data_IF_340652049711
#
_entry.id   IF_340652049711
#
_cell.length_a   1.000
_cell.length_b   1.000
_cell.length_c   1.000
_cell.angle_alpha   90.00
_cell.angle_beta   90.00
_cell.angle_gamma   90.00
#
_symmetry.space_group_name_H-M   'P 1'
#
loop_
_entity.id
_entity.type
_entity.pdbx_description
1 polymer ?
#
# COMPACT_ATOMS: atom_id res chain seq x y z
N UNK A 1 -0.31 11.92 -9.04
CA UNK A 1 0.98 11.18 -7.78
C UNK A 1 2.26 10.97 -8.38
N UNK A 2 3.14 11.90 -7.78
CA UNK A 2 4.15 11.14 -8.54
C UNK A 2 5.04 10.14 -8.38
N UNK A 3 5.38 9.90 -8.68
CA UNK A 3 6.05 7.95 -9.18
C UNK A 3 7.52 8.22 -8.93
N UNK A 4 8.03 7.11 -8.32
CA UNK A 4 9.29 7.24 -8.09
C UNK A 4 10.09 5.46 -8.71
N UNK A 5 10.69 6.01 -9.88
CA UNK A 5 11.11 4.93 -10.49
C UNK A 5 12.44 4.20 -9.73
N UNK A 6 12.85 3.52 -8.95
CA UNK A 6 13.72 2.97 -8.17
C UNK A 6 14.73 1.96 -9.22
N UNK A 7 15.87 1.61 -9.17
CA UNK A 7 16.99 0.22 -9.58
C UNK A 7 16.90 -0.05 -8.37
N UNK A 8 16.61 -1.47 -8.10
CA UNK A 8 16.99 -2.21 -7.32
C UNK A 8 18.38 -2.57 -7.40
N UNK A 9 19.25 -3.45 -6.46
CA UNK A 9 20.25 -4.21 -6.44
C UNK A 9 20.69 -4.89 -7.58
N UNK A 10 19.30 -5.44 -8.06
CA UNK A 10 19.11 -7.05 -9.13
C UNK A 10 18.67 -5.98 -10.48
N UNK A 11 18.54 -4.56 -10.33
CA UNK A 11 18.42 -4.22 -11.79
C UNK A 11 16.50 -4.17 -12.06
N UNK A 12 16.19 -4.89 -11.13
CA UNK A 12 14.62 -4.18 -11.10
C UNK A 12 13.92 -3.16 -10.80
N UNK A 13 13.39 -2.88 -12.04
CA UNK A 13 12.56 -1.77 -11.60
C UNK A 13 11.30 -1.77 -10.91
N UNK A 14 11.27 -0.83 -9.72
CA UNK A 14 10.46 -0.76 -9.06
C UNK A 14 9.71 0.73 -9.09
N UNK A 15 8.41 0.83 -9.20
CA UNK A 15 7.63 2.28 -9.19
C UNK A 15 7.07 2.52 -7.57
N UNK A 16 7.94 3.20 -6.72
CA UNK A 16 7.16 3.27 -5.74
C UNK A 16 6.60 4.69 -5.71
N UNK A 17 5.53 5.08 -4.77
CA UNK A 17 5.15 6.15 -4.48
C UNK A 17 5.45 6.88 -3.42
N UNK A 18 6.11 8.16 -3.57
CA UNK A 18 6.72 7.85 -2.70
C UNK A 18 5.14 9.08 -1.74
N UNK A 19 5.55 8.85 -0.06
CA UNK A 19 4.47 9.87 0.90
C UNK A 19 4.38 10.70 0.27
N UNK A 20 3.44 11.56 0.45
CA UNK A 20 3.29 12.98 0.58
C UNK A 20 3.51 13.71 2.04
N UNK A 21 3.66 14.92 1.31
CA UNK A 21 4.19 15.96 2.83
C UNK A 21 3.05 16.25 3.23
N UNK A 22 1.68 16.01 2.73
CA UNK A 22 0.66 16.12 4.29
C UNK A 22 0.31 14.86 4.81
N UNK A 23 0.65 13.66 4.25
CA UNK A 23 0.60 12.52 5.08
C UNK A 23 1.75 12.24 6.13
N UNK A 24 2.87 12.92 5.78
CA UNK A 24 4.02 12.80 6.82
C UNK A 24 3.64 14.06 7.76
N UNK A 25 2.80 14.84 7.68
CA UNK A 25 2.30 16.19 9.09
C UNK A 25 1.44 15.73 9.83
N UNK A 26 0.59 14.76 8.94
CA UNK A 26 -0.60 14.10 9.89
C UNK A 26 0.24 12.79 10.85
N UNK A 27 1.12 12.13 10.36
CA UNK A 27 1.43 10.70 10.77
C UNK A 27 2.39 11.69 11.79
N UNK A 28 3.28 12.72 11.80
CA UNK A 28 3.94 13.61 12.95
C UNK A 28 3.50 13.86 14.35
N UNK A 29 2.03 14.27 13.54
CA UNK A 29 0.77 14.95 14.84
C UNK A 29 0.29 13.70 15.69
N UNK A 30 0.14 12.58 14.96
CA UNK A 30 -0.35 11.66 15.46
C UNK A 30 0.77 10.93 17.00
N UNK A 31 2.19 11.57 16.28
CA UNK A 31 3.13 11.00 17.13
C UNK A 31 3.00 11.82 18.14
N UNK A 32 2.91 13.00 17.68
CA UNK A 32 2.88 14.33 19.01
C UNK A 32 2.09 14.03 20.10
N UNK A 33 0.56 13.61 19.58
CA UNK A 33 -0.44 13.29 20.45
C UNK A 33 -0.43 12.63 21.61
N UNK A 34 0.40 11.31 20.90
CA UNK A 34 1.05 10.00 21.39
C UNK A 34 1.60 10.55 22.47
N UNK A 35 2.78 10.93 22.33
CA UNK A 35 3.82 11.97 22.96
C UNK A 35 3.65 12.63 23.95
N UNK A 36 2.25 13.40 23.82
CA UNK A 36 1.48 14.23 24.71
C UNK A 36 1.20 13.76 25.89
N UNK A 37 0.23 12.71 25.59
CA UNK A 37 -0.62 11.97 26.22
C UNK A 37 0.44 11.05 27.25
N UNK A 38 1.92 10.65 26.87
CA UNK A 38 2.49 9.87 27.24
C UNK A 38 3.57 10.60 28.42
N UNK A 39 3.34 12.21 28.30
CA UNK A 39 4.73 13.30 29.18
C UNK A 39 3.44 13.08 30.17
N UNK A 40 1.52 13.93 29.91
CA UNK A 40 0.87 14.10 30.83
C UNK A 40 0.79 13.44 31.92
N UNK A 41 0.16 11.57 31.38
CA UNK A 41 0.87 10.38 32.42
C UNK A 41 1.76 10.09 33.03
N UNK A 42 2.64 10.21 32.83
CA UNK A 42 3.96 10.43 33.30
C UNK A 42 3.77 11.22 34.13
N UNK A 43 3.70 12.34 34.12
CA UNK A 43 3.71 13.92 35.36
C UNK A 43 3.15 13.30 36.23
N UNK A 44 1.38 12.92 35.79
CA UNK A 44 0.91 12.77 36.54
C UNK A 44 1.03 11.62 37.84
N UNK A 45 1.35 10.61 37.21
CA UNK A 45 1.92 9.59 38.19
C UNK A 45 2.81 9.89 38.76
N UNK A 46 4.17 10.84 38.21
CA UNK A 46 5.34 11.03 39.02
C UNK A 46 4.98 11.87 39.96
N UNK A 47 3.92 13.28 40.13
CA UNK A 47 3.68 14.36 41.07
C UNK A 47 2.70 13.58 42.72
N UNK A 48 2.18 12.50 42.21
CA UNK A 48 1.86 11.57 43.21
C UNK A 48 2.82 10.57 44.29
N UNK A 49 3.82 10.21 42.92
CA UNK A 49 4.79 9.66 44.02
C UNK A 49 5.32 10.03 45.03
N UNK A 50 5.30 11.66 45.13
CA UNK A 50 5.86 12.20 46.40
C UNK A 50 7.82 11.79 46.54
N UNK A 51 8.32 12.05 45.24
CA UNK A 51 9.44 11.75 44.97
C UNK A 51 10.69 12.44 45.79
N UNK A 52 11.50 12.08 46.47
CA UNK A 52 12.56 13.38 47.25
C UNK A 52 13.29 14.49 46.26
N UNK A 53 13.13 15.65 46.31
CA UNK A 53 14.28 16.28 45.74
C UNK A 53 14.67 16.12 44.79
N UNK A 54 16.12 15.88 45.07
CA UNK A 54 17.27 15.41 44.58
C UNK A 54 17.48 14.27 43.80
N UNK A 55 16.06 13.40 43.57
CA UNK A 55 15.73 11.81 42.79
C UNK A 55 14.88 12.92 41.27
N UNK A 56 13.97 13.88 42.17
CA UNK A 56 13.27 13.66 40.76
C UNK A 56 13.43 14.25 39.38
N UNK A 57 14.95 15.57 39.15
CA UNK A 57 15.65 15.53 38.64
C UNK A 57 16.05 14.73 37.65
N UNK A 58 16.38 13.46 38.00
CA UNK A 58 17.09 12.32 37.59
C UNK A 58 15.85 11.65 36.64
N UNK A 59 14.87 11.10 37.84
CA UNK A 59 13.60 10.69 37.12
C UNK A 59 12.92 11.46 35.88
N UNK A 60 12.84 12.87 35.67
CA UNK A 60 12.52 13.79 34.48
C UNK A 60 13.59 13.01 33.29
N UNK A 61 14.88 13.32 34.04
CA UNK A 61 15.64 12.53 32.30
C UNK A 61 15.81 11.56 32.14
N UNK A 62 15.88 11.19 32.49
CA UNK A 62 15.35 8.81 32.75
C UNK A 62 13.61 8.47 31.94
N UNK A 63 12.76 9.18 32.26
CA UNK A 63 11.51 8.68 31.98
C UNK A 63 10.67 9.40 31.15
N UNK A 64 11.09 10.80 31.25
CA UNK A 64 10.57 12.10 30.07
C UNK A 64 11.17 12.21 28.97
N UNK A 65 12.29 12.87 29.26
CA UNK A 65 13.10 13.48 28.30
C UNK A 65 13.84 12.36 27.36
N UNK A 66 14.53 11.57 27.98
CA UNK A 66 15.34 10.20 27.16
C UNK A 66 14.45 9.53 25.93
N UNK A 67 13.08 8.81 26.77
CA UNK A 67 11.57 8.42 25.86
C UNK A 67 11.46 9.33 25.00
N UNK A 68 11.25 10.80 25.44
CA UNK A 68 10.48 11.52 24.29
C UNK A 68 11.57 11.59 23.19
N UNK A 69 12.96 11.99 23.43
CA UNK A 69 14.05 12.18 22.53
C UNK A 69 14.00 11.20 21.79
N UNK A 70 14.36 9.76 22.09
CA UNK A 70 14.78 8.71 21.42
C UNK A 70 13.14 8.31 20.49
N UNK A 71 12.32 8.50 20.77
CA UNK A 71 11.09 8.14 20.70
C UNK A 71 11.10 7.58 19.02
N UNK A 72 11.43 8.65 18.16
CA UNK A 72 11.13 8.45 16.88
C UNK A 72 12.58 7.79 16.39
N UNK A 73 13.31 8.20 16.85
CA UNK A 73 14.76 6.72 15.98
C UNK A 73 14.18 5.21 16.23
N UNK A 74 14.00 4.88 18.09
CA UNK A 74 13.10 3.99 18.18
C UNK A 74 12.27 3.04 17.84
N UNK A 75 11.26 3.58 17.39
CA UNK A 75 10.24 3.14 16.69
C UNK A 75 11.02 3.16 15.38
N UNK A 76 11.06 3.89 14.54
CA UNK A 76 11.76 3.50 13.25
C UNK A 76 12.74 2.17 13.26
N UNK A 77 13.56 1.66 14.18
CA UNK A 77 14.70 1.24 14.38
C UNK A 77 13.90 -0.21 14.56
N UNK A 78 12.93 -0.61 15.59
CA UNK A 78 12.15 -1.41 16.03
C UNK A 78 11.00 -1.59 15.12
N UNK A 79 10.57 -1.09 14.29
CA UNK A 79 9.15 -1.25 13.61
C UNK A 79 9.50 -1.21 11.72
N UNK A 80 10.41 -1.47 11.86
CA UNK A 80 10.94 -1.98 10.29
C UNK A 80 10.84 -0.33 9.27
N UNK A 81 11.24 0.92 9.89
CA UNK A 81 11.02 2.19 9.34
C UNK A 81 9.46 2.58 9.77
N UNK A 82 8.79 2.73 10.45
CA UNK A 82 7.68 3.72 10.90
C UNK A 82 7.53 3.61 12.23
N UNK A 83 7.13 4.61 12.76
CA UNK A 83 6.33 5.62 13.98
C UNK A 83 5.00 5.10 14.06
N UNK A 84 4.33 5.10 15.09
CA UNK A 84 2.78 5.05 15.60
C UNK A 84 2.88 5.81 14.50
N UNK A 85 2.47 6.78 14.69
CA UNK A 85 1.81 8.04 13.43
C UNK A 85 2.23 7.22 12.04
N UNK A 86 3.47 6.63 11.58
CA UNK A 86 3.71 6.32 10.47
C UNK A 86 3.21 5.65 10.05
N UNK A 87 2.78 4.48 10.99
CA UNK A 87 1.95 2.96 10.28
C UNK A 87 0.60 3.31 10.32
N UNK A 88 -0.56 4.19 11.22
CA UNK A 88 -1.56 4.59 10.81
C UNK A 88 -2.06 5.17 9.72
N UNK A 89 -1.06 5.91 9.14
CA UNK A 89 -0.74 6.84 7.77
C UNK A 89 -0.35 5.64 6.61
N UNK A 90 -0.10 4.12 7.10
CA UNK A 90 0.48 3.17 6.36
C UNK A 90 1.67 3.95 5.07
N UNK A 91 2.48 4.77 5.89
CA UNK A 91 3.73 4.89 5.45
C UNK A 91 4.66 4.60 5.87
N UNK A 92 5.98 4.10 5.30
CA UNK A 92 7.49 3.62 5.68
C UNK A 92 8.66 3.90 5.32
N UNK A 93 9.67 4.24 6.32
CA UNK A 93 11.17 4.27 5.60
C UNK A 93 11.68 3.28 4.66
N UNK A 94 11.85 3.58 3.65
CA UNK A 94 12.97 2.69 2.69
C UNK A 94 14.37 2.70 2.19
N UNK A 95 14.95 2.59 1.83
CA UNK A 95 16.15 2.90 1.50
C UNK A 95 15.84 3.41 -0.55
N UNK A 96 16.56 4.72 -1.11
CA UNK A 96 16.41 4.91 -2.49
C UNK A 96 16.43 3.63 -3.44
N UNK A 97 17.06 2.75 -2.69
CA UNK A 97 17.47 1.10 -4.18
C UNK A 97 16.07 0.21 -3.59
N UNK A 98 15.27 0.44 -2.34
CA UNK A 98 14.34 -0.20 -2.40
C UNK A 98 14.53 -1.44 -1.10
N UNK A 99 15.58 -1.76 -0.56
CA UNK A 99 16.05 -2.02 0.38
C UNK A 99 15.69 -1.84 1.63
N UNK A 100 16.03 -2.58 3.06
CA UNK A 100 15.56 -2.23 4.40
C UNK A 100 17.07 -1.53 4.76
N UNK A 101 15.95 0.51 5.18
CA UNK A 101 17.40 0.72 6.03
C UNK A 101 18.13 0.38 7.27
N UNK A 102 19.42 0.95 7.17
CA UNK A 102 20.31 0.01 8.30
C UNK A 102 19.85 1.27 9.27
N UNK A 103 20.44 0.72 10.81
CA UNK A 103 20.50 1.60 11.73
C UNK A 103 21.36 2.65 11.58
N UNK A 104 22.56 2.70 11.06
CA UNK A 104 23.06 4.13 10.84
C UNK A 104 22.30 4.91 10.15
N UNK A 105 21.46 4.99 8.86
CA UNK A 105 20.60 5.21 7.90
C UNK A 105 19.39 6.13 9.24
N UNK A 106 18.91 5.16 10.14
CA UNK A 106 17.92 5.69 11.28
C UNK A 106 18.48 6.92 12.30
N UNK A 107 19.49 6.84 12.20
CA UNK A 107 20.94 7.87 12.98
C UNK A 107 21.04 8.43 12.45
N UNK A 108 21.07 8.96 11.13
CA UNK A 108 21.28 9.55 10.66
C UNK A 108 20.17 10.87 10.24
N UNK A 109 18.52 10.05 10.44
CA UNK A 109 17.98 10.85 9.53
C UNK A 109 17.06 11.44 11.41
N UNK A 110 17.36 10.51 12.49
CA UNK A 110 16.97 11.31 13.71
C UNK A 110 18.50 12.26 14.21
N UNK A 111 19.07 12.78 14.26
CA UNK A 111 20.30 13.48 14.24
C UNK A 111 20.13 14.91 13.51
N UNK A 112 19.40 14.76 11.73
CA UNK A 112 19.63 15.37 11.35
C UNK A 112 17.69 16.51 11.64
N UNK A 113 16.95 15.58 11.92
CA UNK A 113 15.83 15.54 12.48
C UNK A 113 15.54 17.33 13.06
N UNK A 114 16.38 17.25 14.26
CA UNK A 114 15.97 18.74 14.71
C UNK A 114 16.49 20.23 13.44
N UNK A 115 17.41 19.82 12.68
CA UNK A 115 17.55 21.08 11.79
C UNK A 115 16.96 20.61 10.81
N UNK A 116 16.11 20.00 10.28
CA UNK A 116 15.46 19.91 9.25
C UNK A 116 13.88 20.61 9.70
N UNK A 117 13.97 20.83 11.04
CA UNK A 117 12.13 20.87 11.50
C UNK A 117 12.80 22.35 13.05
N UNK A 118 12.41 22.12 14.31
CA UNK A 118 12.24 22.90 15.40
C UNK A 118 13.45 23.81 14.74
N UNK A 119 15.09 23.65 14.39
CA UNK A 119 15.67 24.58 14.40
C UNK A 119 15.64 25.77 13.52
N UNK A 120 15.46 24.83 12.43
CA UNK A 120 14.86 26.28 10.91
C UNK A 120 13.75 26.48 10.52
N UNK A 121 13.03 26.56 11.25
CA UNK A 121 11.92 26.46 11.47
C UNK A 121 11.15 25.72 9.80
N UNK A 122 11.87 24.93 9.51
CA UNK A 122 10.92 23.35 8.49
C UNK A 122 11.87 23.64 6.93
N UNK A 123 12.96 24.13 7.28
CA UNK A 123 13.91 23.98 6.12
C UNK A 123 13.69 22.52 5.37
N UNK A 124 13.81 21.70 5.89
CA UNK A 124 13.32 20.12 5.61
C UNK A 124 11.88 19.73 5.00
N UNK A 125 11.31 20.44 5.24
CA UNK A 125 9.51 21.00 4.02
C UNK A 125 10.32 21.31 2.90
N UNK A 126 10.91 22.55 3.07
CA UNK A 126 10.92 23.37 1.64
C UNK A 126 12.06 22.33 0.76
N UNK A 127 13.20 21.65 1.38
CA UNK A 127 14.22 20.62 0.40
C UNK A 127 13.13 19.35 0.16
N UNK A 128 12.00 18.83 0.98
CA UNK A 128 11.27 18.26 0.28
C UNK A 128 10.34 18.43 -0.43
N UNK A 129 9.81 19.80 -0.68
CA UNK A 129 9.03 20.20 -2.19
C UNK A 129 9.90 20.52 -2.76
N UNK A 130 10.89 20.79 -3.24
CA UNK A 130 12.35 20.83 -4.31
C UNK A 130 12.56 19.80 -4.80
N UNK A 131 12.47 18.47 -3.75
CA UNK A 131 13.27 17.08 -4.62
C UNK A 131 11.98 16.10 -5.00
N UNK A 132 12.59 15.93 -6.33
CA UNK A 132 11.52 14.82 -7.08
C UNK A 132 10.96 13.87 -6.11
N UNK A 133 11.48 13.32 -5.26
CA UNK A 133 11.47 12.17 -4.19
C UNK A 133 10.52 12.25 -3.04
N UNK A 134 10.26 13.95 -2.69
CA UNK A 134 9.66 14.60 -1.67
C UNK A 134 10.92 13.90 -0.18
N UNK A 135 11.83 13.94 -0.44
CA UNK A 135 13.13 13.54 0.59
C UNK A 135 13.47 15.11 1.16
N UNK A 136 13.79 14.91 2.57
CA UNK A 136 13.95 15.47 3.46
C UNK A 136 15.80 15.66 3.70
N UNK A 137 16.07 16.86 3.96
CA UNK A 137 18.08 16.72 3.95
C UNK A 137 18.24 15.30 4.99
N UNK A 138 18.08 15.04 5.84
CA UNK A 138 18.01 13.93 6.55
C UNK A 138 17.44 12.23 6.14
N UNK A 139 16.77 12.37 4.79
CA UNK A 139 16.26 11.23 4.40
C UNK A 139 17.19 11.65 3.28
N UNK A 140 17.98 12.63 2.25
CA UNK A 140 19.18 12.49 1.49
C UNK A 140 20.13 11.98 1.74
N UNK A 141 20.88 12.75 3.40
CA UNK A 141 21.96 12.18 4.15
C UNK A 141 21.84 10.39 4.07
N UNK A 142 20.73 9.87 4.33
CA UNK A 142 20.77 8.77 4.47
C UNK A 142 20.63 7.50 3.64
N UNK A 143 20.50 8.34 2.22
CA UNK A 143 19.96 7.56 1.34
C UNK A 143 18.58 7.19 1.36
N UNK A 144 17.39 7.82 2.23
CA UNK A 144 16.45 6.62 1.86
C UNK A 144 15.09 7.83 1.89
N UNK A 145 14.06 7.39 1.27
CA UNK A 145 12.77 7.89 0.87
C UNK A 145 11.64 7.45 1.85
N UNK A 146 10.17 8.11 2.21
CA UNK A 146 9.50 7.55 2.66
C UNK A 146 8.43 6.98 1.60
N UNK A 147 7.93 6.03 1.74
CA UNK A 147 6.82 5.20 0.55
C UNK A 147 5.50 5.31 1.24
N UNK A 148 4.59 5.15 0.47
CA UNK A 148 3.30 4.47 0.96
C UNK A 148 3.13 3.14 1.04
N UNK A 149 2.52 2.55 2.13
CA UNK A 149 2.72 1.15 1.90
C UNK A 149 1.33 0.86 0.82
N UNK A 150 0.92 0.11 -0.20
CA UNK A 150 0.04 -0.43 -0.62
C UNK A 150 -0.60 -1.72 0.15
N UNK A 151 -1.83 -1.85 1.11
CA UNK A 151 -2.19 -2.80 0.95
C UNK A 151 -2.33 -3.68 0.24
N UNK A 152 -1.49 -4.61 0.24
CA UNK A 152 -1.81 -5.81 -1.12
C UNK A 152 -3.15 -6.62 -0.54
N UNK A 153 -3.42 -6.66 0.92
CA UNK A 153 -4.58 -7.65 1.52
C UNK A 153 -6.28 -7.04 0.95
N UNK A 154 -5.77 -6.01 0.44
CA UNK A 154 -7.27 -5.34 -0.24
C UNK A 154 -7.21 -5.64 -1.88
N UNK A 155 -6.26 -6.65 -2.64
CA UNK A 155 -6.53 -7.27 -3.71
C UNK A 155 -6.95 -8.75 -3.51
N UNK A 156 -8.24 -8.02 -4.09
CA UNK A 156 -9.04 -9.63 -4.33
C UNK A 156 -8.69 -10.03 -5.43
N UNK A 157 -7.84 -11.60 -5.10
CA UNK A 157 -7.31 -11.91 -6.11
C UNK A 157 -8.78 -12.82 -6.65
N UNK A 158 -9.76 -12.78 -7.55
CA UNK A 158 -10.58 -13.78 -7.38
C UNK A 158 -10.40 -15.15 -8.19
N UNK A 159 -10.30 -16.47 -7.86
CA UNK A 159 -9.43 -17.75 -8.37
C UNK A 159 -11.04 -18.22 -9.58
N UNK A 160 -12.21 -17.46 -8.84
CA UNK A 160 -13.06 -17.69 -10.30
C UNK A 160 -12.18 -17.46 -11.91
N UNK A 161 -11.44 -16.62 -12.33
CA UNK A 161 -10.90 -17.15 -13.27
C UNK A 161 -10.12 -18.01 -13.60
N UNK A 162 -9.94 -19.09 -12.59
CA UNK A 162 -8.88 -20.37 -12.84
C UNK A 162 -10.15 -21.18 -12.23
N UNK A 163 -11.65 -21.28 -12.94
CA UNK A 163 -12.60 -22.19 -12.54
C UNK A 163 -12.29 -23.40 -13.57
N UNK A 164 -11.94 -23.20 -15.07
CA UNK A 164 -11.42 -23.82 -15.84
C UNK A 164 -10.62 -25.17 -15.55
N UNK A 165 -9.54 -24.62 -14.12
CA UNK A 165 -8.61 -25.28 -13.76
C UNK A 165 -9.08 -26.91 -13.22
N UNK A 166 -10.02 -27.39 -12.81
CA UNK A 166 -10.86 -27.70 -11.51
C UNK A 166 -10.96 -29.33 -12.94
N UNK A 167 -9.94 -30.47 -12.71
CA UNK A 167 -9.56 -31.76 -13.27
C UNK A 167 -10.96 -32.50 -13.57
N UNK A 168 -11.94 -32.09 -13.48
CA UNK A 168 -13.50 -32.71 -14.15
C UNK A 168 -14.00 -31.91 -15.52
N UNK A 169 -13.51 -30.44 -15.42
CA UNK A 169 -14.66 -29.72 -16.35
C UNK A 169 -14.78 -30.21 -17.79
N UNK A 170 -15.93 -30.23 -18.18
CA UNK A 170 -16.53 -30.55 -19.77
C UNK A 170 -16.98 -29.61 -19.80
N UNK A 171 -16.58 -28.81 -21.11
CA UNK A 171 -16.83 -27.86 -21.78
C UNK A 171 -18.48 -27.83 -22.59
N UNK A 172 -18.98 -26.77 -22.35
CA UNK A 172 -20.47 -26.77 -22.81
C UNK A 172 -21.35 -26.46 -24.18
N UNK A 173 -20.59 -25.71 -24.56
CA UNK A 173 -20.43 -24.67 -25.61
C UNK A 173 -19.26 -25.34 -26.44
N UNK A 174 -18.94 -26.06 -27.43
CA UNK A 174 -17.60 -26.54 -27.94
C UNK A 174 -17.38 -25.34 -28.76
N UNK A 175 -18.19 -24.71 -29.41
CA UNK A 175 -18.45 -23.40 -30.56
C UNK A 175 -17.49 -22.40 -29.61
N UNK A 176 -17.51 -22.04 -28.38
CA UNK A 176 -16.66 -21.37 -27.74
C UNK A 176 -15.26 -21.19 -28.65
N UNK A 177 -14.65 -22.30 -28.95
CA UNK A 177 -13.20 -21.96 -29.75
C UNK A 177 -13.14 -21.02 -30.67
N UNK A 178 -13.98 -21.14 -31.24
CA UNK A 178 -14.21 -19.98 -32.59
C UNK A 178 -13.79 -18.86 -32.30
N UNK A 179 -13.84 -18.33 -31.07
CA UNK A 179 -14.40 -16.67 -30.59
C UNK A 179 -12.73 -16.47 -30.84
N UNK A 180 -12.61 -14.80 -31.01
CA UNK A 180 -11.65 -14.33 -31.22
C UNK A 180 -10.89 -13.82 -29.60
N UNK A 181 -9.91 -13.70 -29.36
CA UNK A 181 -9.32 -13.15 -28.26
C UNK A 181 -9.91 -11.76 -28.31
N UNK A 182 -10.14 -10.80 -29.27
CA UNK A 182 -10.59 -9.58 -29.02
C UNK A 182 -12.44 -9.53 -28.74
N UNK A 183 -13.21 -10.75 -28.92
CA UNK A 183 -14.07 -10.67 -28.37
C UNK A 183 -14.40 -11.38 -27.11
N UNK A 184 -13.67 -12.05 -26.87
CA UNK A 184 -13.24 -12.79 -25.55
C UNK A 184 -13.13 -11.65 -24.53
N UNK A 185 -12.24 -10.33 -24.58
CA UNK A 185 -11.68 -9.32 -23.78
C UNK A 185 -13.00 -8.12 -23.50
N UNK A 186 -14.23 -8.28 -24.15
CA UNK A 186 -15.56 -7.49 -24.54
C UNK A 186 -16.20 -8.45 -23.42
N UNK A 187 -15.94 -9.77 -23.94
CA UNK A 187 -16.87 -10.47 -22.56
C UNK A 187 -16.22 -10.42 -20.79
N UNK A 188 -15.52 -10.77 -20.98
CA UNK A 188 -14.50 -10.50 -19.75
C UNK A 188 -14.37 -9.33 -19.01
N UNK A 189 -14.65 -7.77 -19.66
CA UNK A 189 -14.64 -6.50 -19.26
C UNK A 189 -16.28 -6.32 -19.29
N UNK A 190 -17.33 -6.51 -19.30
CA UNK A 190 -18.51 -6.54 -19.22
C UNK A 190 -19.16 -7.56 -18.13
N UNK A 191 -18.56 -8.74 -17.79
CA UNK A 191 -18.52 -9.14 -16.94
C UNK A 191 -18.16 -8.71 -15.52
N UNK A 192 -16.60 -7.98 -15.78
CA UNK A 192 -16.18 -7.64 -14.64
C UNK A 192 -16.35 -6.08 -14.08
N UNK A 193 -17.21 -5.09 -15.19
CA UNK A 193 -17.64 -4.23 -15.06
C UNK A 193 -18.67 -4.04 -13.85
N UNK A 194 -18.30 -3.37 -12.87
CA UNK A 194 -19.34 -2.40 -11.57
C UNK A 194 -20.27 -1.17 -11.77
N UNK A 195 -20.09 -1.56 -13.36
CA UNK A 195 -21.26 0.21 -13.74
C UNK A 195 -22.95 -0.51 -13.25
N UNK A 196 -23.68 0.95 -12.96
CA UNK A 196 -24.69 0.68 -12.53
C UNK A 196 -26.19 0.40 -13.66
N UNK A 197 -25.75 -0.12 -14.79
CA UNK A 197 -26.16 -0.63 -16.30
C UNK A 197 -25.70 -1.80 -16.17
N UNK A 198 -24.82 -2.36 -15.56
CA UNK A 198 -24.03 -3.92 -16.14
C UNK A 198 -25.59 -4.81 -16.52
N UNK A 199 -26.70 -5.08 -15.79
CA UNK A 199 -27.68 -5.90 -16.20
C UNK A 199 -28.01 -5.74 -17.84
N UNK A 200 -28.08 -4.70 -18.22
CA UNK A 200 -28.20 -4.34 -19.48
C UNK A 200 -27.33 -4.26 -20.52
N UNK A 201 -26.10 -4.32 -20.06
CA UNK A 201 -25.11 -4.75 -20.94
C UNK A 201 -25.08 -6.35 -21.04
N UNK A 202 -24.99 -6.96 -19.80
CA UNK A 202 -24.89 -8.50 -20.13
C UNK A 202 -26.41 -9.32 -20.78
N UNK A 203 -27.44 -8.26 -20.95
CA UNK A 203 -28.62 -9.15 -21.35
C UNK A 203 -28.00 -8.41 -23.03
N UNK A 204 -27.47 -7.29 -23.32
CA UNK A 204 -26.98 -7.26 -24.76
C UNK A 204 -26.39 -7.82 -25.37
N UNK A 205 -25.02 -8.19 -24.41
CA UNK A 205 -24.31 -9.02 -25.00
C UNK A 205 -24.37 -10.86 -24.99
N UNK A 206 -25.42 -11.07 -24.35
CA UNK A 206 -25.71 -12.77 -24.14
C UNK A 206 -26.49 -12.86 -25.73
N UNK A 207 -26.98 -11.61 -26.05
CA UNK A 207 -28.26 -12.20 -27.28
C UNK A 207 -26.72 -12.29 -28.32
N UNK A 208 -26.13 -11.36 -28.59
CA UNK A 208 -25.07 -11.02 -29.38
C UNK A 208 -24.46 -12.55 -29.49
N UNK A 209 -23.66 -12.90 -28.49
CA UNK A 209 -23.40 -14.04 -28.64
C UNK A 209 -23.89 -15.01 -28.64
N UNK A 210 -25.28 -14.94 -28.40
CA UNK A 210 -25.86 -16.29 -28.83
C UNK A 210 -26.08 -16.69 -30.32
N UNK A 211 -26.60 -15.68 -30.71
CA UNK A 211 -26.39 -15.06 -32.23
C UNK A 211 -25.26 -15.53 -33.27
N UNK A 212 -24.24 -15.56 -32.67
CA UNK A 212 -22.63 -15.57 -32.95
C UNK A 212 -22.47 -16.92 -32.90
N UNK A 213 -22.50 -17.39 -31.80
CA UNK A 213 -22.37 -19.07 -31.69
C UNK A 213 -23.32 -19.68 -32.03
N UNK A 214 -24.52 -19.48 -32.37
CA UNK A 214 -25.96 -20.40 -33.18
C UNK A 214 -26.45 -21.58 -31.75
N UNK A 215 -25.87 -20.60 -30.55
CA UNK A 215 -26.16 -21.59 -29.34
C UNK A 215 -27.59 -20.98 -28.58
N UNK A 216 -28.33 -21.78 -28.05
CA UNK A 216 -28.89 -21.87 -26.79
C UNK A 216 -28.87 -21.74 -25.41
N UNK A 217 -28.61 -21.20 -24.70
CA UNK A 217 -28.14 -20.89 -23.22
C UNK A 217 -28.81 -22.43 -22.60
N UNK A 218 -28.36 -23.05 -21.84
CA UNK A 218 -28.90 -23.97 -21.11
C UNK A 218 -29.18 -23.61 -19.57
N UNK A 219 -28.42 -22.16 -19.38
CA UNK A 219 -28.46 -21.60 -17.77
C UNK A 219 -29.64 -20.78 -18.61
N UNK A 220 -30.37 -20.56 -17.28
CA UNK A 220 -31.65 -19.46 -16.82
C UNK A 220 -31.12 -18.01 -16.79
N UNK A 221 -29.61 -18.25 -16.49
CA UNK A 221 -29.16 -16.73 -16.23
C UNK A 221 -28.29 -16.29 -16.97
N UNK A 222 -28.27 -15.37 -17.74
CA UNK A 222 -27.63 -14.62 -18.77
C UNK A 222 -25.85 -14.41 -18.18
N UNK A 223 -25.88 -14.26 -16.95
CA UNK A 223 -24.64 -13.72 -16.70
C UNK A 223 -23.57 -15.24 -16.70
N UNK A 224 -24.24 -16.20 -16.00
CA UNK A 224 -23.91 -17.66 -15.88
C UNK A 224 -23.45 -18.63 -17.32
N UNK A 225 -24.42 -17.62 -18.15
CA UNK A 225 -24.03 -18.26 -19.70
C UNK A 225 -22.92 -17.86 -20.33
N UNK A 226 -22.61 -16.29 -20.20
CA UNK A 226 -21.51 -15.45 -20.60
C UNK A 226 -19.93 -16.06 -19.69
N UNK A 227 -20.21 -16.30 -18.56
CA UNK A 227 -19.34 -17.07 -17.83
C UNK A 227 -18.60 -18.46 -18.32
N UNK A 228 -19.63 -18.99 -18.65
CA UNK A 228 -19.60 -20.63 -19.33
C UNK A 228 -18.81 -20.74 -20.62
N UNK A 229 -19.48 -19.83 -21.22
CA UNK A 229 -18.89 -19.31 -22.32
C UNK A 229 -17.43 -19.13 -23.11
N UNK A 230 -17.43 -18.01 -21.50
CA UNK A 230 -15.52 -17.71 -21.56
C UNK A 230 -14.89 -19.05 -20.88
N UNK A 231 -15.52 -19.30 -20.30
CA UNK A 231 -14.44 -20.54 -19.49
C UNK A 231 -14.04 -21.97 -20.32
N UNK A 232 -15.38 -22.03 -21.55
CA UNK A 232 -15.35 -23.49 -22.40
C UNK A 232 -14.27 -22.78 -23.19
N UNK A 233 -13.53 -21.24 -23.66
CA UNK A 233 -13.00 -20.82 -24.64
C UNK A 233 -11.32 -21.34 -24.04
N UNK A 234 -11.18 -20.50 -22.70
CA UNK A 234 -9.96 -20.83 -22.09
C UNK A 234 -9.55 -22.43 -21.75
N UNK A 235 -10.84 -23.02 -21.91
CA UNK A 235 -10.53 -24.94 -21.83
C UNK A 235 -9.74 -25.05 -23.13
N UNK A 236 -10.50 -24.99 -24.48
CA UNK A 236 -9.85 -25.21 -25.68
C UNK A 236 -8.49 -24.48 -26.09
N UNK A 237 -8.47 -23.26 -25.27
CA UNK A 237 -7.56 -22.43 -25.50
C UNK A 237 -6.11 -23.06 -25.73
N UNK A 238 -6.54 -23.75 -23.88
CA UNK A 238 -5.58 -24.81 -23.40
C UNK A 238 -4.90 -25.89 -23.76
N UNK A 239 -6.22 -26.56 -24.12
CA UNK A 239 -6.17 -27.82 -24.98
C UNK A 239 -4.98 -27.75 -26.45
N UNK A 240 -5.32 -26.79 -27.12
CA UNK A 240 -4.40 -26.58 -28.36
C UNK A 240 -2.74 -26.45 -28.54
N UNK A 241 -2.27 -25.84 -27.07
CA UNK A 241 -0.99 -25.84 -26.29
C UNK A 241 -0.17 -27.13 -26.44
#
# INVERSE_FOLDING_TARGET
>A
MAESTILTGQFVRISQTPASIGERIIALIIDYVLIGFYIFSTVTVLSKLRLPSDFTMIFFLAVIYLPVLFYSFLCEMFNYGQSLGKRLMNIRVVKADGSVPSISSYLLRWLLFPIDGPITGGLGLLVALLTKNSQRMGDLAAGTMVIKEKNYRKIHVSLDEFDYLTQNYQPTYPQAADLSLEQINVITRTLQSGKKDRIRYIAQLTKKVQELLSVTPRENNQEKFLQTVLRDYQYYALEEI
#
